data_IF_372473220016
#
_entry.id   IF_372473220016
#
_cell.length_a   1.000
_cell.length_b   1.000
_cell.length_c   1.000
_cell.angle_alpha   90.00
_cell.angle_beta   90.00
_cell.angle_gamma   90.00
#
_symmetry.space_group_name_H-M   'P 1'
#
loop_
_entity.id
_entity.type
_entity.pdbx_description
1 polymer ?
#
# COMPACT_ATOMS: atom_id res chain seq x y z
N UNK A 1 -14.28 -8.10 10.69
CA UNK A 1 -13.36 -8.53 9.36
C UNK A 1 -13.01 -7.83 8.54
N UNK A 2 -11.88 -8.32 8.08
CA UNK A 2 -11.10 -7.00 7.05
C UNK A 2 -11.08 -7.29 5.40
N UNK A 3 -11.25 -6.78 5.28
CA UNK A 3 -10.99 -6.88 3.30
C UNK A 3 -9.71 -6.94 2.69
N UNK A 4 -9.45 -7.52 2.25
CA UNK A 4 -8.30 -8.33 1.35
C UNK A 4 -8.27 -8.40 -0.04
N UNK A 5 -7.26 -7.50 -0.75
CA UNK A 5 -7.37 -7.61 -2.27
C UNK A 5 -6.38 -8.64 -2.55
N UNK A 6 -5.63 -8.57 -2.30
CA UNK A 6 -4.17 -9.38 -2.40
C UNK A 6 -3.87 -10.23 -1.59
N UNK A 7 -3.05 -11.33 -1.64
CA UNK A 7 -1.80 -12.03 -0.79
C UNK A 7 -0.46 -12.65 -1.96
N UNK A 8 0.29 -11.62 -1.70
CA UNK A 8 1.66 -11.85 -2.71
C UNK A 8 2.27 -12.54 -1.66
N UNK A 9 2.70 -13.80 -2.29
CA UNK A 9 3.95 -14.20 -1.39
C UNK A 9 5.64 -13.91 -2.37
N UNK A 10 6.06 -14.97 -1.85
CA UNK A 10 7.77 -14.12 -2.02
C UNK A 10 8.31 -12.75 -2.43
N UNK A 11 7.41 -11.86 -1.19
CA UNK A 11 7.88 -10.68 -2.04
C UNK A 11 9.35 -10.52 -0.65
N UNK A 12 10.35 -10.10 -1.19
CA UNK A 12 11.28 -9.17 -1.01
C UNK A 12 11.93 -8.29 -0.70
N UNK A 13 11.13 -6.97 -1.35
CA UNK A 13 11.19 -5.71 -0.90
C UNK A 13 9.87 -5.10 -0.22
N UNK A 14 9.55 -6.15 0.93
CA UNK A 14 8.46 -5.30 1.75
C UNK A 14 9.10 -5.73 3.60
N UNK A 15 10.32 -5.95 3.43
CA UNK A 15 11.20 -5.92 4.85
C UNK A 15 12.19 -7.29 4.39
N UNK A 16 12.77 -7.00 5.68
CA UNK A 16 13.93 -8.80 5.74
C UNK A 16 13.11 -9.94 5.62
N UNK A 17 14.17 -10.74 4.64
CA UNK A 17 13.99 -11.85 3.90
C UNK A 17 12.73 -12.04 3.00
N UNK A 18 12.35 -13.40 3.24
CA UNK A 18 10.94 -13.42 1.94
C UNK A 18 9.81 -13.44 3.20
N UNK A 19 9.41 -12.27 2.39
CA UNK A 19 7.79 -12.32 3.26
C UNK A 19 6.39 -12.29 2.42
N UNK A 20 5.23 -13.05 2.74
CA UNK A 20 4.03 -12.91 2.48
C UNK A 20 3.38 -11.68 2.43
N UNK A 21 3.03 -10.50 2.20
CA UNK A 21 2.49 -9.32 1.95
C UNK A 21 0.83 -9.19 1.83
N UNK A 22 0.26 -9.16 2.93
CA UNK A 22 -1.03 -9.21 3.07
C UNK A 22 -1.60 -7.65 2.14
N UNK A 23 -2.33 -7.47 1.08
CA UNK A 23 -2.63 -6.06 0.91
C UNK A 23 -4.34 -6.12 1.32
N UNK A 24 -4.54 -4.93 2.38
CA UNK A 24 -5.96 -4.94 3.19
C UNK A 24 -6.49 -3.77 2.23
N UNK A 25 -7.60 -3.61 1.97
CA UNK A 25 -8.89 -2.70 1.38
C UNK A 25 -9.24 -1.95 2.02
N UNK A 26 -8.89 -0.55 1.54
CA UNK A 26 -9.36 0.68 2.59
C UNK A 26 -8.15 1.83 2.84
N UNK A 27 -7.99 2.77 2.47
CA UNK A 27 -7.11 3.85 2.18
C UNK A 27 -7.83 5.69 2.70
N UNK A 28 -7.43 6.09 3.45
CA UNK A 28 -7.55 7.87 3.39
C UNK A 28 -7.00 8.57 2.63
N UNK A 29 -5.78 8.07 2.22
CA UNK A 29 -5.24 8.90 1.12
C UNK A 29 -5.70 8.87 -0.30
N UNK A 30 -5.21 9.83 -0.94
CA UNK A 30 -5.28 9.65 -3.20
C UNK A 30 -4.08 10.16 -3.61
N UNK A 31 -3.15 9.20 -3.42
CA UNK A 31 -1.81 9.48 -4.27
C UNK A 31 -2.16 9.06 -5.29
N UNK A 32 -1.54 10.21 -5.80
CA UNK A 32 -1.15 10.32 -7.65
C UNK A 32 -0.90 9.66 -8.25
N UNK A 33 -0.01 8.63 -7.45
CA UNK A 33 0.85 7.29 -8.08
C UNK A 33 0.58 6.19 -7.27
N UNK A 34 -0.48 6.22 -6.84
CA UNK A 34 -1.22 4.76 -6.30
C UNK A 34 -0.93 3.78 -6.94
N UNK A 35 -0.39 2.59 -7.07
CA UNK A 35 0.32 1.65 -7.52
C UNK A 35 -1.12 -0.02 -7.01
N UNK A 36 -1.77 0.75 -6.44
CA UNK A 36 -2.77 0.51 -5.94
C UNK A 36 -4.46 0.33 -5.63
N UNK A 37 -4.96 1.05 -6.89
CA UNK A 37 -6.15 1.72 -6.80
C UNK A 37 -7.50 1.43 -6.06
N UNK A 38 -7.02 -0.08 -6.10
CA UNK A 38 -8.05 -1.25 -5.59
C UNK A 38 -8.19 -0.90 -4.16
N UNK A 39 -7.43 -0.79 -3.13
CA UNK A 39 -7.12 -0.88 -1.94
C UNK A 39 -7.79 0.68 -1.14
N UNK A 40 -8.02 1.61 -2.67
CA UNK A 40 -8.51 2.61 -1.85
C UNK A 40 -9.84 2.86 -1.50
N UNK A 41 -10.78 2.05 -1.61
CA UNK A 41 -12.24 2.24 -1.36
C UNK A 41 -12.70 1.39 0.21
N UNK A 42 -12.97 1.68 0.73
CA UNK A 42 -13.02 0.82 2.08
C UNK A 42 -13.86 -0.58 1.85
N UNK A 43 -14.99 -0.30 0.72
CA UNK A 43 -16.05 -1.21 0.29
C UNK A 43 -15.52 -2.04 -0.78
N UNK A 44 -15.86 -3.07 -1.33
CA UNK A 44 -15.85 -4.02 -2.32
C UNK A 44 -15.90 -3.25 -3.27
N UNK A 45 -14.89 -3.48 -4.38
CA UNK A 45 -15.38 -3.22 -5.76
C UNK A 45 -15.22 -4.40 -6.76
N UNK A 46 -15.85 -4.15 -8.36
CA UNK A 46 -15.80 -5.16 -9.24
C UNK A 46 -14.46 -4.36 -10.39
N UNK A 47 -13.70 -5.13 -10.06
CA UNK A 47 -12.31 -4.93 -11.41
C UNK A 47 -12.83 -5.91 -12.70
N UNK A 48 -13.00 -4.97 -13.74
CA UNK A 48 -13.57 -5.55 -14.86
C UNK A 48 -12.31 -4.91 -15.89
N UNK A 49 -11.75 -6.13 -17.32
CA UNK A 49 -11.05 -6.48 -18.19
C UNK A 49 -11.39 -5.50 -19.28
N UNK A 50 -12.30 -4.03 -19.24
CA UNK A 50 -13.18 -3.64 -20.72
C UNK A 50 -12.52 -4.48 -22.07
N UNK A 51 -11.33 -4.32 -22.11
CA UNK A 51 -10.66 -4.86 -23.48
C UNK A 51 -10.90 -6.12 -23.83
N UNK A 52 -10.87 -7.31 -23.23
CA UNK A 52 -11.93 -8.64 -23.51
C UNK A 52 -12.69 -8.77 -23.28
N UNK A 53 -13.86 -7.51 -22.84
CA UNK A 53 -15.19 -7.53 -23.32
C UNK A 53 -15.74 -7.75 -24.60
N UNK A 54 -16.84 -8.99 -24.53
CA UNK A 54 -17.17 -9.13 -26.00
C UNK A 54 -18.71 -8.29 -26.06
N UNK A 55 -19.50 -7.84 -24.83
CA UNK A 55 -20.73 -7.63 -24.89
C UNK A 55 -21.86 -8.38 -24.95
N UNK A 56 -21.57 -9.54 -24.50
CA UNK A 56 -22.28 -10.49 -23.87
C UNK A 56 -23.80 -10.16 -23.05
N UNK A 57 -23.94 -9.08 -22.48
CA UNK A 57 -24.80 -8.67 -21.47
C UNK A 57 -24.82 -9.53 -20.56
N UNK A 58 -24.73 -10.48 -20.29
CA UNK A 58 -24.63 -11.51 -19.05
C UNK A 58 -25.21 -10.84 -17.45
N UNK A 59 -23.75 -9.49 -17.98
CA UNK A 59 -23.59 -9.20 -16.10
C UNK A 59 -24.78 -7.93 -15.88
N UNK A 60 -25.54 -7.48 -17.36
CA UNK A 60 -26.50 -6.71 -16.71
C UNK A 60 -27.56 -7.28 -16.59
N UNK A 61 -27.71 -8.28 -17.02
CA UNK A 61 -29.55 -9.20 -16.54
C UNK A 61 -29.09 -9.89 -15.01
N UNK A 62 -27.83 -10.31 -14.38
CA UNK A 62 -27.83 -10.66 -12.91
C UNK A 62 -27.62 -9.39 -12.20
N UNK A 63 -27.68 -8.11 -12.49
CA UNK A 63 -27.08 -7.17 -11.64
C UNK A 63 -28.42 -7.06 -10.44
N UNK A 64 -27.96 -7.38 -9.11
CA UNK A 64 -29.42 -6.72 -8.56
C UNK A 64 -30.12 -5.12 -8.52
N UNK A 65 -28.52 -4.31 -8.52
CA UNK A 65 -28.74 -2.65 -8.27
C UNK A 65 -28.67 -1.70 -9.68
N UNK A 66 -29.12 -2.97 -11.22
CA UNK A 66 -28.86 -2.68 -12.01
C UNK A 66 -27.61 -1.32 -12.41
N UNK A 67 -26.18 -1.92 -12.04
CA UNK A 67 -25.20 -0.83 -11.95
C UNK A 67 -23.98 -0.82 -13.29
N UNK A 68 -24.51 -2.01 -14.29
CA UNK A 68 -24.06 -2.24 -15.27
C UNK A 68 -24.86 -2.20 -16.84
N UNK A 69 -23.98 -1.14 -17.77
CA UNK A 69 -24.01 -0.60 -18.46
C UNK A 69 -23.36 -1.44 -19.81
N UNK A 70 -23.69 -0.99 -21.45
CA UNK A 70 -23.13 -1.17 -22.41
C UNK A 70 -22.51 0.17 -23.24
N UNK A 71 -21.51 0.13 -23.60
CA UNK A 71 -20.60 1.64 -24.07
C UNK A 71 -19.64 1.24 -24.70
N UNK A 72 -19.42 1.66 -26.08
CA UNK A 72 -19.03 1.40 -27.15
C UNK A 72 -18.59 -0.26 -27.42
N UNK A 73 -19.99 -1.06 -27.17
CA UNK A 73 -19.52 -2.75 -26.92
C UNK A 73 -18.96 -3.08 -25.81
N UNK A 74 -18.75 -2.31 -24.93
CA UNK A 74 -18.41 -2.90 -23.36
C UNK A 74 -19.06 -3.25 -22.40
N UNK A 75 -18.78 -3.49 -21.54
CA UNK A 75 -19.70 -3.53 -20.26
C UNK A 75 -18.87 -2.45 -19.14
N UNK A 76 -19.30 -1.59 -18.89
CA UNK A 76 -19.14 -0.18 -17.99
C UNK A 76 -20.10 -0.59 -16.82
N UNK A 77 -19.26 -0.47 -15.44
CA UNK A 77 -19.78 -0.65 -14.25
C UNK A 77 -20.00 1.30 -13.70
N UNK A 78 -21.23 1.01 -13.24
CA UNK A 78 -21.34 2.48 -12.39
C UNK A 78 -21.14 1.99 -11.01
N UNK A 79 -20.01 2.20 -10.38
CA UNK A 79 -19.31 2.44 -8.92
C UNK A 79 -20.62 3.03 -7.85
N UNK A 80 -21.17 4.20 -8.17
CA UNK A 80 -22.43 4.63 -7.48
C UNK A 80 -23.01 3.35 -6.64
N UNK A 81 -23.74 2.68 -7.73
CA UNK A 81 -24.59 2.15 -7.59
C UNK A 81 -24.29 0.34 -7.27
N UNK A 82 -23.14 0.58 -7.61
CA UNK A 82 -22.19 -1.07 -7.50
C UNK A 82 -22.40 -1.24 -5.63
N UNK A 83 -22.54 -2.54 -5.22
CA UNK A 83 -22.30 -3.06 -4.12
C UNK A 83 -21.07 -3.91 -4.32
N UNK A 84 -20.60 -4.49 -5.10
CA UNK A 84 -19.70 -5.05 -5.13
C UNK A 84 -19.61 -6.77 -4.72
N UNK A 85 -20.98 -7.42 -4.76
CA UNK A 85 -21.88 -8.72 -4.65
C UNK A 85 -21.37 -9.53 -4.88
N UNK A 86 -20.74 -9.32 -6.60
CA UNK A 86 -20.04 -10.72 -7.42
C UNK A 86 -20.58 -11.31 -7.93
N UNK A 87 -22.00 -10.94 -8.79
CA UNK A 87 -23.37 -11.79 -9.05
C UNK A 87 -22.51 -11.85 -10.50
N UNK A 88 -22.01 -10.37 -10.95
CA UNK A 88 -21.61 -9.95 -12.68
C UNK A 88 -20.38 -10.32 -12.46
N UNK A 89 -19.51 -11.61 -12.05
CA UNK A 89 -18.34 -11.69 -11.89
C UNK A 89 -18.97 -13.65 -12.14
N UNK A 90 -19.63 -14.30 -11.27
CA UNK A 90 -19.83 -15.81 -11.50
C UNK A 90 -20.73 -16.03 -12.74
N UNK A 91 -21.59 -14.75 -13.58
CA UNK A 91 -21.75 -14.80 -14.90
C UNK A 91 -21.18 -14.63 -16.21
N UNK A 92 -20.03 -14.02 -15.63
CA UNK A 92 -19.25 -13.15 -16.83
C UNK A 92 -18.66 -14.27 -17.87
N UNK A 93 -19.25 -14.85 -18.87
CA UNK A 93 -18.41 -16.00 -20.00
C UNK A 93 -16.84 -16.16 -20.58
N UNK A 94 -16.25 -14.77 -20.52
CA UNK A 94 -15.24 -14.26 -20.45
C UNK A 94 -14.13 -14.06 -19.46
N UNK A 95 -14.66 -14.52 -17.96
CA UNK A 95 -13.74 -14.42 -16.60
C UNK A 95 -12.88 -12.81 -16.09
N UNK A 96 -13.76 -11.87 -17.41
CA UNK A 96 -13.07 -10.49 -16.79
C UNK A 96 -13.52 -9.57 -15.80
N UNK A 97 -14.26 -10.16 -14.65
CA UNK A 97 -14.24 -9.39 -13.82
C UNK A 97 -14.25 -10.59 -12.28
N UNK A 98 -13.56 -9.62 -11.69
CA UNK A 98 -13.42 -10.27 -10.74
C UNK A 98 -13.58 -8.83 -9.17
N UNK A 99 -13.75 -9.84 -8.16
CA UNK A 99 -14.06 -8.68 -7.11
C UNK A 99 -12.95 -8.65 -6.02
N UNK A 100 -12.15 -7.09 -6.08
CA UNK A 100 -11.36 -6.54 -4.98
C UNK A 100 -12.04 -6.63 -3.53
N UNK A 101 -11.87 -7.32 -2.66
CA UNK A 101 -11.87 -7.13 -1.53
C UNK A 101 -12.57 -8.61 -0.64
N UNK A 102 -11.97 -9.41 -0.65
CA UNK A 102 -12.14 -10.39 -0.04
C UNK A 102 -12.26 -10.97 1.39
N UNK A 103 -13.39 -10.96 2.33
CA UNK A 103 -13.59 -11.22 3.10
C UNK A 103 -12.76 -12.35 4.03
N UNK A 104 -11.73 -12.25 5.32
CA UNK A 104 -11.18 -12.96 5.81
C UNK A 104 -11.33 -13.14 7.54
N UNK A 105 -11.66 -13.95 8.18
CA UNK A 105 -11.68 -14.20 9.32
C UNK A 105 -10.11 -14.32 9.75
N UNK A 106 -9.59 -14.00 10.92
CA UNK A 106 -8.42 -14.22 11.33
C UNK A 106 -7.91 -15.57 11.59
N UNK A 107 -8.63 -16.20 11.70
CA UNK A 107 -8.54 -17.90 11.87
C UNK A 107 -8.07 -18.12 10.38
N UNK A 108 -8.66 -17.76 9.49
CA UNK A 108 -8.49 -18.31 7.79
C UNK A 108 -7.17 -17.65 7.41
N UNK A 109 -6.88 -16.15 7.71
CA UNK A 109 -5.90 -15.44 7.36
C UNK A 109 -4.56 -15.96 7.82
N UNK A 110 -4.18 -16.40 9.39
CA UNK A 110 -3.53 -16.64 9.99
C UNK A 110 -2.84 -18.30 9.26
N UNK A 111 -4.00 -18.88 8.62
CA UNK A 111 -3.68 -20.69 8.19
C UNK A 111 -3.45 -20.13 7.00
N UNK A 112 -3.54 -19.46 6.35
CA UNK A 112 -3.33 -19.21 4.66
C UNK A 112 -1.66 -18.94 4.89
N UNK A 113 -1.26 -17.90 5.94
CA UNK A 113 -0.02 -17.20 5.95
C UNK A 113 1.01 -18.25 6.33
N UNK A 114 0.29 -19.02 7.56
CA UNK A 114 1.44 -20.09 8.07
C UNK A 114 1.61 -21.19 6.61
N UNK A 115 1.41 -21.01 5.97
CA UNK A 115 1.46 -21.88 4.16
C UNK A 115 2.97 -21.88 3.89
N UNK A 116 3.59 -20.05 4.16
CA UNK A 116 5.07 -20.31 3.97
C UNK A 116 5.92 -20.00 5.25
N UNK A 117 5.50 -20.81 6.07
CA UNK A 117 6.52 -20.19 7.00
C UNK A 117 7.86 -21.20 7.01
N UNK A 118 8.28 -22.08 6.07
CA UNK A 118 9.55 -22.48 5.64
C UNK A 118 10.47 -21.44 5.13
N UNK A 119 9.76 -20.77 4.41
CA UNK A 119 10.39 -19.63 3.68
C UNK A 119 10.91 -18.48 4.71
N UNK A 120 10.17 -18.19 5.70
CA UNK A 120 10.07 -17.06 7.32
C UNK A 120 11.42 -17.39 7.79
N UNK A 121 11.44 -18.72 7.84
CA UNK A 121 12.28 -19.60 9.28
C UNK A 121 13.44 -19.60 8.52
N UNK A 122 14.15 -19.89 6.77
CA UNK A 122 15.28 -20.25 6.04
C UNK A 122 15.41 -18.54 6.00
N UNK A 123 14.83 -17.88 5.79
CA UNK A 123 15.35 -16.16 5.45
C UNK A 123 14.99 -15.48 6.37
N UNK A 124 14.93 -15.24 7.61
CA UNK A 124 14.57 -14.20 8.01
C UNK A 124 13.93 -13.56 7.91
N UNK A 125 12.86 -14.06 7.16
CA UNK A 125 11.14 -13.22 6.76
C UNK A 125 10.06 -13.61 7.50
N UNK A 126 8.68 -12.91 7.12
CA UNK A 126 7.44 -13.39 7.82
C UNK A 126 6.45 -12.42 7.02
N UNK A 127 5.65 -12.03 7.62
CA UNK A 127 4.47 -11.43 7.02
C UNK A 127 4.74 -9.68 7.05
N UNK A 128 4.22 -9.20 5.82
CA UNK A 128 3.77 -7.69 5.98
C UNK A 128 2.78 -7.20 5.50
N UNK A 129 1.94 -6.74 6.57
CA UNK A 129 0.95 -6.10 5.96
C UNK A 129 0.76 -4.57 6.09
N UNK A 130 0.50 -4.26 4.43
CA UNK A 130 0.10 -3.53 3.60
C UNK A 130 -0.97 -2.86 2.72
N UNK A 131 -1.17 -2.63 1.78
CA UNK A 131 -2.55 -2.67 1.11
C UNK A 131 -2.89 -1.26 0.89
N UNK A 132 -4.17 -0.70 1.56
CA UNK A 132 -4.54 0.63 2.16
C UNK A 132 -3.37 1.39 2.90
N UNK A 133 -4.37 1.51 4.09
CA UNK A 133 -3.34 1.88 5.03
C UNK A 133 -4.01 1.49 6.34
N UNK A 134 -3.23 0.32 6.77
CA UNK A 134 -3.48 -0.81 7.45
C UNK A 134 -3.93 -0.64 8.86
N UNK A 135 -3.13 1.13 9.69
CA UNK A 135 -3.85 1.53 10.28
C UNK A 135 -4.92 2.42 10.49
N UNK A 136 -5.66 2.17 9.26
CA UNK A 136 -7.24 2.60 9.08
C UNK A 136 -8.00 1.41 9.42
N UNK A 137 -7.40 0.19 9.68
CA UNK A 137 -8.93 -0.90 9.22
C UNK A 137 -9.36 -1.30 10.63
N UNK A 138 -10.11 -2.05 10.73
CA UNK A 138 -10.76 -2.85 12.18
C UNK A 138 -9.43 -3.03 13.16
N UNK A 139 -9.05 -2.15 14.05
CA UNK A 139 -8.12 -2.47 14.99
C UNK A 139 -7.91 -3.50 15.57
N UNK A 140 -9.25 -4.30 15.88
CA UNK A 140 -9.32 -5.22 16.74
C UNK A 140 -8.98 -6.35 16.22
N UNK A 141 -9.25 -6.99 14.73
CA UNK A 141 -8.85 -7.65 14.01
C UNK A 141 -7.71 -7.48 13.47
N UNK A 142 -6.95 -6.61 13.36
CA UNK A 142 -5.51 -6.14 12.82
C UNK A 142 -4.22 -6.41 14.56
N UNK A 143 -4.96 -6.40 15.59
CA UNK A 143 -4.16 -6.50 16.69
C UNK A 143 -4.39 -7.93 17.02
N UNK A 144 -5.43 -8.34 17.02
CA UNK A 144 -5.61 -10.08 16.94
C UNK A 144 -4.69 -10.97 16.18
N UNK A 145 -4.68 -10.43 14.27
CA UNK A 145 -3.67 -11.07 13.39
C UNK A 145 -2.30 -11.39 14.15
N UNK A 146 -1.94 -9.46 14.44
CA UNK A 146 -0.57 -9.91 14.47
C UNK A 146 0.15 -10.67 16.01
N UNK A 147 -0.69 -10.46 16.90
CA UNK A 147 -0.94 -11.08 18.28
C UNK A 147 -0.32 -12.89 17.89
N UNK A 148 -1.42 -13.33 16.80
CA UNK A 148 -1.77 -14.72 16.51
C UNK A 148 -0.22 -14.97 15.62
N UNK A 149 -0.11 -13.97 14.79
CA UNK A 149 1.36 -14.35 14.06
C UNK A 149 2.64 -14.83 15.48
N UNK A 150 2.89 -13.29 15.90
CA UNK A 150 3.92 -13.09 17.04
C UNK A 150 4.02 -14.82 18.09
N UNK A 151 2.87 -14.74 18.15
CA UNK A 151 2.70 -16.25 19.14
C UNK A 151 3.02 -17.24 18.25
N UNK A 152 3.23 -17.56 17.10
CA UNK A 152 3.69 -18.31 15.89
C UNK A 152 5.03 -18.40 15.91
N UNK A 153 5.69 -17.07 16.16
CA UNK A 153 7.52 -16.62 15.71
C UNK A 153 7.61 -16.13 14.94
N UNK A 154 6.73 -15.81 13.98
CA UNK A 154 6.68 -15.16 12.63
C UNK A 154 6.85 -13.88 12.65
N UNK A 155 8.19 -13.17 12.27
CA UNK A 155 7.73 -11.54 12.51
C UNK A 155 7.23 -10.72 11.56
N UNK A 156 6.96 -9.72 11.76
CA UNK A 156 5.16 -8.91 11.34
C UNK A 156 6.41 -7.21 11.29
N UNK A 157 5.78 -7.09 9.72
CA UNK A 157 6.26 -5.64 8.80
C UNK A 157 5.00 -4.87 9.37
N UNK A 158 5.16 -3.58 9.43
CA UNK A 158 3.56 -2.97 8.92
C UNK A 158 4.27 -2.00 8.05
N UNK A 159 3.43 -1.83 6.75
CA UNK A 159 3.44 -1.13 5.70
C UNK A 159 2.75 -0.13 5.62
N UNK A 160 3.12 1.42 5.81
CA UNK A 160 2.34 1.92 6.64
C UNK A 160 2.61 3.62 5.70
N UNK A 161 1.64 4.94 5.44
CA UNK A 161 1.50 6.11 5.29
C UNK A 161 2.08 7.06 6.61
N UNK A 162 1.15 6.48 7.60
CA UNK A 162 0.98 6.93 8.81
C UNK A 162 0.52 7.53 9.22
N UNK A 163 -0.82 7.73 8.21
CA UNK A 163 -2.29 8.65 8.01
C UNK A 163 -3.39 8.01 9.58
N UNK A 164 -3.29 8.07 10.50
CA UNK A 164 -4.00 7.02 11.04
C UNK A 164 -4.03 7.80 12.60
N UNK A 165 -4.82 7.41 13.51
CA UNK A 165 -4.51 7.67 14.86
C UNK A 165 -3.44 7.20 16.11
N UNK A 166 -2.22 7.65 16.19
CA UNK A 166 -1.48 6.87 17.23
C UNK A 166 -1.73 5.74 17.78
N UNK A 167 -2.67 5.92 18.01
CA UNK A 167 -3.33 4.63 19.04
C UNK A 167 -3.11 3.32 18.63
N UNK A 168 -3.36 3.46 17.36
CA UNK A 168 -3.57 2.07 16.67
C UNK A 168 -2.21 1.44 16.49
N UNK A 169 -1.40 2.16 16.54
CA UNK A 169 0.14 1.68 16.33
C UNK A 169 0.41 1.40 17.46
N UNK A 170 0.46 2.12 18.84
CA UNK A 170 0.52 1.55 19.98
C UNK A 170 -0.01 0.74 20.33
N UNK A 171 -0.79 -0.10 19.85
CA UNK A 171 -1.91 -1.10 20.17
C UNK A 171 -0.92 -2.77 19.55
N UNK A 172 -0.16 -2.60 18.84
CA UNK A 172 0.47 -3.15 17.66
C UNK A 172 1.89 -3.14 18.11
N UNK A 173 2.38 -2.30 18.26
CA UNK A 173 3.80 -1.98 18.57
C UNK A 173 4.66 -3.23 19.06
N UNK A 174 4.36 -3.57 20.17
CA UNK A 174 5.14 -4.76 21.24
C UNK A 174 4.65 -6.35 20.33
N UNK A 175 4.72 -6.12 19.24
CA UNK A 175 3.77 -7.70 18.36
C UNK A 175 4.73 -7.37 16.93
N UNK A 176 5.30 -6.49 16.68
CA UNK A 176 5.82 -5.86 15.56
C UNK A 176 7.50 -6.35 15.50
N UNK A 177 7.75 -6.44 14.22
CA UNK A 177 8.98 -6.25 14.12
C UNK A 177 10.14 -5.05 13.42
N UNK A 178 9.31 -4.50 12.29
CA UNK A 178 9.72 -3.71 11.62
C UNK A 178 8.57 -2.69 11.24
N UNK A 179 8.44 -1.44 10.87
CA UNK A 179 7.81 -0.45 10.31
C UNK A 179 8.52 0.20 9.03
N UNK A 180 7.74 -0.42 8.02
CA UNK A 180 8.60 0.60 7.21
C UNK A 180 7.16 2.06 6.59
N UNK A 181 8.21 3.01 6.68
CA UNK A 181 7.60 4.16 6.86
C UNK A 181 7.41 5.22 5.84
N UNK A 182 6.42 5.54 5.20
CA UNK A 182 6.31 6.50 4.16
C UNK A 182 6.50 7.87 4.37
N UNK A 183 7.51 8.40 3.86
CA UNK A 183 7.59 10.22 3.75
C UNK A 183 7.39 10.37 2.50
N UNK A 184 6.47 11.06 1.58
CA UNK A 184 6.24 11.11 0.45
C UNK A 184 6.54 12.85 0.14
N UNK A 185 6.03 13.87 0.86
CA UNK A 185 6.68 14.93 0.92
C UNK A 185 6.35 15.76 1.78
N UNK A 186 7.73 16.67 2.47
CA UNK A 186 7.71 17.64 3.40
C UNK A 186 6.81 18.46 3.38
N UNK A 187 6.88 19.35 1.82
CA UNK A 187 6.01 20.31 2.17
C UNK A 187 4.83 19.89 1.53
N UNK A 188 3.88 20.67 2.57
CA UNK A 188 2.36 20.00 2.93
C UNK A 188 1.27 20.69 1.80
N UNK A 189 2.13 22.08 1.04
CA UNK A 189 1.07 22.10 -0.33
C UNK A 189 1.10 20.80 -1.50
N UNK A 190 2.62 20.49 -1.38
CA UNK A 190 3.01 19.54 -2.63
C UNK A 190 2.35 18.19 -1.76
N UNK A 191 2.20 17.60 -0.40
CA UNK A 191 1.69 16.69 -0.10
C UNK A 191 0.28 16.85 -0.37
N UNK A 192 -1.02 18.18 0.17
CA UNK A 192 -1.85 18.45 -0.47
C UNK A 192 -2.44 18.00 -1.48
N UNK A 193 -1.64 18.52 -2.57
CA UNK A 193 -1.93 18.45 -4.15
C UNK A 193 -1.82 17.37 -4.86
N UNK A 194 -0.75 16.29 -4.10
CA UNK A 194 -0.53 14.77 -4.34
C UNK A 194 -0.83 13.47 -3.83
N UNK A 195 -1.01 13.96 -2.64
CA UNK A 195 -1.44 12.88 -1.70
C UNK A 195 -3.03 13.29 -1.05
N UNK A 196 -3.71 13.96 -1.38
CA UNK A 196 -4.55 14.40 -0.98
C UNK A 196 -5.00 14.84 0.88
N UNK A 197 -3.89 15.43 1.24
CA UNK A 197 -4.34 15.33 2.69
C UNK A 197 -2.80 16.09 2.90
N UNK A 198 -2.73 16.86 4.20
CA UNK A 198 -1.86 17.28 4.81
C UNK A 198 -0.83 16.35 5.61
N UNK A 199 0.63 16.31 6.08
CA UNK A 199 1.22 15.54 6.18
C UNK A 199 1.65 15.71 7.98
N UNK A 200 0.94 16.69 8.52
CA UNK A 200 1.37 17.30 9.93
C UNK A 200 1.28 15.97 11.19
N UNK A 201 -0.18 15.22 11.00
CA UNK A 201 -0.88 13.32 11.16
C UNK A 201 0.79 12.23 10.96
N UNK A 202 1.13 12.47 10.10
CA UNK A 202 2.35 11.41 9.44
C UNK A 202 3.44 11.63 10.18
N UNK A 203 4.53 13.35 10.50
CA UNK A 203 5.36 13.49 10.72
C UNK A 203 5.30 13.11 12.11
N UNK A 204 4.20 13.82 12.60
CA UNK A 204 4.19 13.24 14.19
C UNK A 204 3.72 11.88 15.14
N UNK A 205 3.24 11.00 14.17
CA UNK A 205 3.36 9.78 14.43
C UNK A 205 4.64 9.16 13.79
N UNK A 206 5.53 9.56 13.16
CA UNK A 206 7.15 9.02 12.91
C UNK A 206 7.57 9.22 13.95
N UNK A 207 7.93 10.64 14.76
CA UNK A 207 8.05 11.02 16.01
C UNK A 207 8.21 10.06 16.71
N UNK A 208 6.60 10.04 17.39
CA UNK A 208 6.23 9.16 18.28
C UNK A 208 6.76 7.48 18.03
N UNK A 209 6.35 7.15 16.90
CA UNK A 209 7.01 6.08 16.84
C UNK A 209 8.60 5.60 16.92
N UNK A 210 9.49 6.63 16.39
CA UNK A 210 10.88 6.73 17.22
C UNK A 210 11.08 6.45 18.82
N UNK A 211 10.36 7.81 18.73
CA UNK A 211 10.65 7.90 20.53
C UNK A 211 9.88 6.41 21.37
N UNK A 212 9.31 5.88 20.65
CA UNK A 212 8.68 4.77 21.55
C UNK A 212 9.50 3.04 21.02
N UNK A 213 10.71 3.29 20.25
CA UNK A 213 11.63 2.42 20.04
C UNK A 213 11.14 1.63 18.76
N UNK A 214 10.21 1.96 18.09
CA UNK A 214 9.91 1.45 16.84
C UNK A 214 11.51 1.42 15.88
N UNK A 215 11.45 0.22 15.36
CA UNK A 215 12.14 -0.46 14.09
C UNK A 215 11.80 0.33 12.76
N UNK A 216 12.64 1.49 12.62
CA UNK A 216 11.66 2.17 11.43
C UNK A 216 12.71 1.73 10.13
N UNK A 217 12.19 1.82 9.01
CA UNK A 217 12.51 1.71 7.58
C UNK A 217 11.94 2.78 6.87
N UNK A 218 12.68 4.21 6.90
CA UNK A 218 11.96 5.13 5.76
C UNK A 218 12.01 5.06 4.89
N UNK A 219 10.84 4.73 3.86
CA UNK A 219 11.08 4.64 2.21
C UNK A 219 10.30 6.11 1.90
N UNK A 220 10.86 6.35 0.51
CA UNK A 220 10.52 7.67 0.05
C UNK A 220 10.53 7.39 -1.49
N UNK A 221 9.01 7.22 -2.13
CA UNK A 221 9.01 7.21 -3.43
C UNK A 221 9.30 8.11 -4.12
N UNK A 222 9.78 7.95 -4.86
CA UNK A 222 10.62 9.26 -5.52
C UNK A 222 10.38 9.66 -6.67
N UNK A 223 9.37 10.69 -7.40
CA UNK A 223 8.63 10.80 -8.08
C UNK A 223 9.10 11.93 -9.02
N UNK A 224 10.04 11.88 -9.98
CA UNK A 224 10.58 12.84 -10.79
C UNK A 224 9.48 14.31 -11.18
N UNK A 225 9.29 15.81 -11.12
CA UNK A 225 8.38 16.82 -11.04
C UNK A 225 7.59 16.55 -9.97
N UNK A 226 7.56 16.13 -8.48
CA UNK A 226 7.21 16.07 -7.84
C UNK A 226 8.22 16.32 -5.88
N UNK A 227 9.05 15.58 -5.73
CA UNK A 227 9.62 15.46 -4.94
C UNK A 227 11.25 14.91 -5.05
N UNK A 228 11.60 14.57 -6.44
CA UNK A 228 13.10 13.74 -7.22
C UNK A 228 13.81 15.01 -7.19
N UNK A 229 14.05 15.99 -6.18
CA UNK A 229 15.07 17.04 -6.78
C UNK A 229 15.94 17.19 -5.16
N UNK A 230 16.94 17.90 -5.45
CA UNK A 230 17.58 18.21 -4.27
C UNK A 230 17.48 18.94 -2.65
N UNK A 231 16.73 19.94 -3.45
CA UNK A 231 16.11 20.43 -2.16
C UNK A 231 15.08 19.59 -0.86
N UNK A 232 13.69 19.20 -1.86
CA UNK A 232 13.13 18.28 -1.30
C UNK A 232 13.77 16.92 -0.69
N UNK A 233 14.73 16.48 -1.18
CA UNK A 233 15.28 15.43 0.14
C UNK A 233 16.69 15.93 1.09
N UNK A 234 16.74 17.05 0.91
CA UNK A 234 17.55 17.62 2.01
C UNK A 234 16.61 18.26 2.95
N UNK A 235 15.21 18.77 2.89
CA UNK A 235 14.06 19.26 4.02
C UNK A 235 14.31 17.37 4.57
N UNK A 236 13.93 16.17 4.17
CA UNK A 236 13.71 14.86 4.43
C UNK A 236 14.55 14.63 5.42
N UNK A 237 16.17 15.14 5.09
CA UNK A 237 17.33 14.78 5.92
C UNK A 237 17.46 15.43 7.15
N UNK A 238 17.38 16.89 6.80
CA UNK A 238 17.31 17.96 8.21
C UNK A 238 16.29 17.40 8.96
N UNK A 239 15.21 17.42 8.75
CA UNK A 239 13.73 16.96 9.42
C UNK A 239 14.24 15.71 10.53
N UNK A 240 14.79 14.77 9.59
CA UNK A 240 14.99 13.61 10.00
C UNK A 240 16.02 13.53 11.46
N UNK A 241 17.12 14.64 11.10
CA UNK A 241 17.81 15.00 12.34
C UNK A 241 17.81 16.00 13.10
N UNK A 242 16.75 16.63 12.50
CA UNK A 242 16.42 17.56 13.99
C UNK A 242 15.69 16.85 14.60
N UNK A 243 14.67 16.25 14.42
CA UNK A 243 13.76 15.42 15.25
C UNK A 243 14.33 14.30 15.87
N UNK A 244 15.26 13.66 15.34
CA UNK A 244 16.10 12.90 16.23
C UNK A 244 15.78 11.40 15.90
N UNK A 245 15.28 11.34 14.43
CA UNK A 245 14.65 9.86 14.12
C UNK A 245 15.70 8.75 14.09
N UNK A 246 15.33 7.95 15.32
CA UNK A 246 16.17 6.58 14.72
C UNK A 246 15.97 5.89 13.21
N UNK A 247 16.78 6.19 12.83
CA UNK A 247 16.37 5.33 11.49
C UNK A 247 17.38 4.27 11.20
N UNK A 248 16.86 3.20 10.80
CA UNK A 248 17.24 1.48 10.77
C UNK A 248 17.94 1.80 9.73
N UNK A 249 16.71 2.08 8.39
CA UNK A 249 17.19 2.28 6.94
C UNK A 249 16.59 3.26 6.11
N UNK A 250 17.17 3.70 4.39
CA UNK A 250 16.45 4.45 4.12
C UNK A 250 16.07 3.87 2.78
N UNK A 251 14.74 4.29 2.12
CA UNK A 251 15.20 3.24 1.17
C UNK A 251 14.48 4.64 -0.38
N UNK A 252 15.01 5.04 -0.92
CA UNK A 252 14.36 5.40 -1.99
C UNK A 252 13.70 5.25 -3.30
N UNK A 253 12.73 5.04 -3.57
CA UNK A 253 11.76 4.12 -4.16
C UNK A 253 11.49 4.92 -5.88
N UNK A 254 12.06 4.43 -6.74
CA UNK A 254 12.04 5.48 -7.63
C UNK A 254 10.64 4.65 -8.28
N UNK A 255 9.92 6.14 -8.75
CA UNK A 255 8.62 6.11 -9.28
C UNK A 255 8.75 4.76 -10.81
N UNK A 256 7.65 4.02 -10.77
CA UNK A 256 7.23 3.40 -11.96
C UNK A 256 5.60 3.53 -12.46
N UNK A 257 5.09 2.87 -13.41
CA UNK A 257 3.94 3.31 -13.76
C UNK A 257 3.20 1.65 -14.10
N UNK A 258 4.03 0.84 -13.29
CA UNK A 258 3.02 -0.76 -13.34
C UNK A 258 2.05 -0.72 -12.66
N UNK A 259 1.20 -0.05 -11.91
CA UNK A 259 -0.13 0.09 -11.73
C UNK A 259 -1.26 1.01 -12.44
N UNK A 260 -0.54 1.53 -13.45
CA UNK A 260 -1.65 2.17 -14.20
C UNK A 260 -2.44 1.43 -14.67
N UNK A 261 -2.58 0.41 -15.39
CA UNK A 261 -3.63 -1.01 -16.23
C UNK A 261 -4.66 -1.16 -14.60
N UNK A 262 -4.36 -1.47 -13.31
CA UNK A 262 -5.09 -1.35 -12.54
C UNK A 262 -6.40 -0.41 -12.42
N UNK A 263 -6.24 1.31 -12.91
CA UNK A 263 -7.10 2.45 -12.96
C UNK A 263 -8.11 1.70 -13.64
N UNK A 264 -7.49 2.02 -15.26
CA UNK A 264 -8.65 1.49 -16.43
C UNK A 264 -9.59 0.62 -15.84
N UNK A 265 -9.18 -0.95 -14.70
CA UNK A 265 -9.85 -2.22 -14.39
C UNK A 265 -11.15 -1.26 -13.28
N UNK A 266 -10.84 -0.08 -12.93
CA UNK A 266 -11.33 0.60 -11.86
C UNK A 266 -12.71 1.59 -12.04
N UNK A 267 -12.48 1.70 -13.96
CA UNK A 267 -12.97 3.16 -14.49
C UNK A 267 -12.37 4.12 -13.78
N UNK A 268 -11.04 4.20 -13.57
CA UNK A 268 -10.52 5.56 -13.01
C UNK A 268 -9.91 6.25 -13.39
N UNK A 269 -9.83 7.26 -13.76
CA UNK A 269 -8.38 8.09 -14.07
C UNK A 269 -7.09 8.15 -13.50
N UNK A 270 -6.04 8.09 -13.89
CA UNK A 270 -4.62 7.90 -13.83
C UNK A 270 -3.88 8.89 -13.68
N UNK A 271 -3.43 9.25 -12.44
CA UNK A 271 -3.12 10.96 -12.13
C UNK A 271 -1.73 11.03 -12.46
N UNK A 272 -1.18 9.14 -12.49
CA UNK A 272 0.16 9.57 -12.33
C UNK A 272 0.82 9.51 -13.99
N UNK A 273 0.30 9.64 -15.21
CA UNK A 273 -0.02 9.20 -16.24
C UNK A 273 1.96 10.32 -16.79
N UNK A 274 1.53 11.30 -16.53
CA UNK A 274 2.34 12.54 -16.79
C UNK A 274 3.79 12.96 -15.97
N UNK A 275 3.92 11.70 -14.92
CA UNK A 275 4.95 11.11 -14.11
C UNK A 275 6.03 11.12 -14.28
N UNK A 276 7.57 11.21 -14.80
CA UNK A 276 8.75 10.53 -15.03
C UNK A 276 9.30 10.01 -14.49
N UNK A 277 10.40 8.36 -14.67
CA UNK A 277 11.07 8.18 -13.83
C UNK A 277 12.10 8.49 -13.39
N UNK A 278 12.30 8.79 -12.43
CA UNK A 278 14.27 9.92 -12.37
C UNK A 278 15.28 8.55 -12.84
N UNK A 279 15.80 9.16 -13.50
CA UNK A 279 17.39 8.58 -13.80
C UNK A 279 18.30 7.79 -12.44
N UNK A 280 18.82 6.65 -12.81
CA UNK A 280 19.95 6.03 -12.09
C UNK A 280 20.88 7.15 -11.02
N UNK A 281 21.39 7.92 -12.07
CA UNK A 281 22.29 8.79 -11.91
C UNK A 281 21.78 10.00 -10.70
N UNK A 282 20.61 10.31 -11.03
CA UNK A 282 19.77 10.88 -10.03
C UNK A 282 19.63 10.60 -8.78
N UNK A 283 18.70 9.02 -8.97
CA UNK A 283 18.76 8.30 -7.79
C UNK A 283 19.80 8.15 -6.84
N UNK A 284 20.89 7.82 -7.37
CA UNK A 284 22.45 7.81 -6.71
C UNK A 284 22.97 9.54 -6.13
N UNK A 285 22.74 10.39 -6.33
CA UNK A 285 22.70 11.23 -5.94
C UNK A 285 22.12 12.15 -4.92
N UNK A 286 20.97 11.66 -4.88
CA UNK A 286 19.63 11.70 -3.91
C UNK A 286 20.30 11.10 -3.15
N UNK A 287 20.18 9.53 -3.10
CA UNK A 287 21.05 8.93 -2.19
C UNK A 287 21.96 9.03 -1.30
N UNK A 288 23.60 9.61 -2.09
CA UNK A 288 24.03 10.12 -1.65
C UNK A 288 23.77 11.54 -0.47
N UNK A 289 23.05 12.14 -0.65
CA UNK A 289 22.15 13.38 0.30
C UNK A 289 22.06 12.38 2.06
N UNK A 290 21.71 11.03 2.04
CA UNK A 290 21.15 10.54 2.94
C UNK A 290 22.92 9.97 3.82
N UNK A 291 23.30 9.36 2.79
CA UNK A 291 25.22 8.97 3.10
C UNK A 291 25.83 9.86 4.00
N UNK A 292 25.59 10.96 3.37
CA UNK A 292 26.53 12.01 3.68
C UNK A 292 25.97 12.46 4.92
N UNK A 293 24.77 12.73 5.64
CA UNK A 293 24.18 12.99 6.44
C UNK A 293 24.48 12.10 7.47
N UNK A 294 25.18 10.55 7.27
CA UNK A 294 25.09 9.86 7.86
C UNK A 294 24.47 8.94 8.54
N UNK A 295 23.17 8.30 7.82
CA UNK A 295 22.57 7.54 7.60
C UNK A 295 23.30 6.18 6.64
N UNK A 296 23.68 5.24 8.10
CA UNK A 296 23.94 3.69 7.49
C UNK A 296 24.01 2.66 6.73
N UNK A 297 22.35 2.88 6.43
CA UNK A 297 22.05 1.90 5.39
C UNK A 297 20.87 2.72 4.71
N UNK A 298 21.45 3.38 3.55
CA UNK A 298 20.41 3.52 2.32
C UNK A 298 20.64 2.61 0.99
N UNK A 299 19.52 2.47 0.36
CA UNK A 299 19.16 1.77 -0.48
C UNK A 299 18.10 2.55 -1.60
N UNK A 300 18.70 1.99 -3.11
CA UNK A 300 17.71 2.73 -4.05
C UNK A 300 17.07 1.54 -4.62
N UNK A 301 15.34 1.59 -4.22
CA UNK A 301 14.07 0.42 -4.12
C UNK A 301 13.90 -0.18 -2.61
N UNK A 302 13.51 -1.19 -2.99
CA UNK A 302 12.66 -1.57 -1.94
C UNK A 302 13.37 -2.85 -1.65
#
# INVERSE_FOLDING_TARGET
MCLVTNIQKYSIHDGDGIRTTVFFKGCPLRCAWCHNPETQKFQRQILTNPEKCTGCMACIDVCPNGAISIEDGKSVTDYEKCTGCGECVTHCLQNIREVAGKEYTVRELLKELKKDEMFYEESGGGVTLSGGEVMCMDMDYIEELVKGLYRQGITVTIDTSGYAPYENFKRILPYIDTVLYDIKAMDTEVHKKFIGADNELILDNLKKLSDDGARLYIRIPTVEGVNADEESMKKIVEWLIDQKIKVAQVNLLPYHNTGSSKYSRLSYTYQGSDFAVPSDEKMEQLAALFTQAGFSKVKIGG
#
